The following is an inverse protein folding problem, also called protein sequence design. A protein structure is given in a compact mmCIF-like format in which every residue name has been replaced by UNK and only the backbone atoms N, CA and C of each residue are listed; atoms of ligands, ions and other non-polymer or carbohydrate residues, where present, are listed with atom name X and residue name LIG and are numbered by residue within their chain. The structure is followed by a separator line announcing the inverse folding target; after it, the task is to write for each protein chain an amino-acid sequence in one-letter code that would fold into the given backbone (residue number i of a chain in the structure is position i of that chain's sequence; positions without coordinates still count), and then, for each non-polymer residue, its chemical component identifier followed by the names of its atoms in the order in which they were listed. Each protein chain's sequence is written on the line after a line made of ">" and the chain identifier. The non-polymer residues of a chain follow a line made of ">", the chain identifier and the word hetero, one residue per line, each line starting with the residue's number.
data_IF_701057299193
#
_entry.id   IF_701057299193
#
_cell.length_a   1.000
_cell.length_b   1.000
_cell.length_c   1.000
_cell.angle_alpha   90.00
_cell.angle_beta   90.00
_cell.angle_gamma   90.00
#
_symmetry.space_group_name_H-M   'P 1'
#
loop_
_entity.id
_entity.type
_entity.pdbx_description
1 polymer ?
#
# COMPACT_ATOMS: atom_id res chain seq x y z
N UNK A 1 57.13 -31.96 -136.45
CA UNK A 1 56.83 -31.85 -135.45
C UNK A 1 56.76 -30.90 -134.59
N UNK A 2 55.60 -30.83 -133.51
CA UNK A 2 55.43 -29.10 -132.99
C UNK A 2 55.71 -28.78 -131.88
N UNK A 3 56.41 -27.48 -131.40
CA UNK A 3 56.13 -26.89 -129.86
C UNK A 3 56.07 -25.73 -129.99
N UNK A 4 54.51 -25.20 -129.66
CA UNK A 4 54.01 -24.03 -129.53
C UNK A 4 54.49 -23.52 -128.21
N UNK A 5 55.31 -22.92 -128.11
CA UNK A 5 56.02 -22.58 -126.70
C UNK A 5 55.73 -20.64 -125.96
N UNK A 6 55.49 -19.81 -127.18
CA UNK A 6 55.04 -18.54 -127.04
C UNK A 6 54.04 -18.56 -126.13
N UNK A 7 52.50 -19.13 -126.55
CA UNK A 7 51.43 -18.39 -125.84
C UNK A 7 51.79 -19.23 -124.14
N UNK A 8 52.20 -19.91 -123.87
CA UNK A 8 52.42 -20.49 -122.37
C UNK A 8 53.18 -19.40 -120.99
N UNK A 9 53.95 -18.85 -121.49
CA UNK A 9 54.21 -17.39 -120.70
C UNK A 9 52.95 -16.23 -120.26
N UNK A 10 52.30 -16.32 -121.24
CA UNK A 10 51.70 -15.01 -121.08
C UNK A 10 50.36 -15.66 -120.34
N UNK A 11 50.16 -16.71 -120.44
CA UNK A 11 49.06 -17.17 -119.60
C UNK A 11 49.26 -17.41 -118.17
N UNK A 12 50.75 -17.99 -117.90
CA UNK A 12 51.85 -17.63 -116.43
C UNK A 12 50.89 -16.53 -115.73
N UNK A 13 51.72 -15.31 -116.91
CA UNK A 13 51.97 -13.98 -116.27
C UNK A 13 50.03 -13.42 -115.78
N UNK A 14 49.47 -13.84 -116.67
CA UNK A 14 47.75 -13.36 -116.37
C UNK A 14 47.19 -14.18 -115.12
N UNK A 15 47.98 -15.47 -114.72
CA UNK A 15 47.20 -16.06 -113.25
C UNK A 15 47.84 -15.41 -112.00
N UNK A 16 49.25 -15.07 -112.05
CA UNK A 16 49.55 -14.87 -111.06
C UNK A 16 49.45 -12.77 -110.94
N UNK A 17 48.85 -12.42 -112.36
CA UNK A 17 48.31 -11.02 -111.67
C UNK A 17 46.64 -10.94 -110.94
N UNK A 18 46.12 -12.17 -111.72
CA UNK A 18 45.13 -12.31 -110.89
C UNK A 18 44.79 -12.85 -109.23
N UNK A 19 45.84 -13.67 -109.04
CA UNK A 19 46.37 -14.06 -107.77
C UNK A 19 46.09 -13.27 -106.64
N UNK A 20 47.59 -12.05 -107.01
CA UNK A 20 47.94 -10.80 -106.23
C UNK A 20 46.58 -9.98 -106.19
N UNK A 21 45.82 -9.45 -106.95
CA UNK A 21 44.31 -8.95 -107.31
C UNK A 21 43.54 -9.53 -106.12
N UNK A 22 43.36 -10.71 -105.69
CA UNK A 22 42.48 -11.87 -104.99
C UNK A 22 42.79 -11.59 -103.59
N UNK A 23 44.06 -11.29 -103.48
CA UNK A 23 45.09 -11.27 -101.97
C UNK A 23 44.56 -9.95 -101.34
N UNK A 24 44.93 -9.00 -101.91
CA UNK A 24 44.67 -7.27 -101.81
C UNK A 24 43.05 -7.13 -101.65
N UNK A 25 42.37 -7.65 -102.30
CA UNK A 25 40.89 -7.51 -102.15
C UNK A 25 40.55 -8.10 -100.83
N UNK A 26 40.67 -9.32 -99.99
CA UNK A 26 40.36 -10.23 -98.95
C UNK A 26 40.84 -9.35 -97.74
N UNK A 27 41.78 -8.29 -98.03
CA UNK A 27 42.50 -8.18 -96.48
C UNK A 27 42.08 -6.70 -96.03
N UNK A 28 40.54 -6.68 -95.65
CA UNK A 28 39.68 -5.83 -95.25
C UNK A 28 40.49 -5.67 -93.27
N UNK A 29 40.54 -4.98 -92.64
CA UNK A 29 41.28 -4.39 -91.67
C UNK A 29 40.29 -4.60 -90.38
N UNK A 30 40.09 -5.51 -89.95
CA UNK A 30 38.65 -5.67 -88.46
C UNK A 30 39.03 -5.05 -87.64
N UNK A 31 39.19 -3.95 -87.59
CA UNK A 31 39.04 -3.32 -86.27
C UNK A 31 37.98 -3.88 -84.91
N UNK A 32 38.20 -4.15 -84.27
CA UNK A 32 37.19 -4.57 -83.14
C UNK A 32 36.50 -3.29 -82.49
N UNK A 33 35.31 -2.64 -82.64
CA UNK A 33 34.61 -1.96 -81.53
C UNK A 33 34.37 -2.81 -80.07
N UNK A 34 34.92 -2.17 -79.13
CA UNK A 34 34.08 -2.41 -77.73
C UNK A 34 33.65 -1.45 -76.96
N UNK A 35 32.36 -2.32 -77.21
CA UNK A 35 31.17 -1.98 -77.01
C UNK A 35 30.58 -1.84 -75.38
N UNK A 36 30.61 -0.50 -74.53
CA UNK A 36 30.24 -0.10 -73.07
C UNK A 36 28.59 -0.38 -72.97
N UNK A 37 27.69 -1.13 -72.21
CA UNK A 37 26.70 -0.88 -71.78
C UNK A 37 26.62 0.69 -70.94
N UNK A 38 25.75 1.23 -70.84
CA UNK A 38 25.83 2.43 -70.51
C UNK A 38 23.99 2.70 -70.39
N UNK A 39 23.21 3.16 -69.05
CA UNK A 39 21.90 2.98 -68.74
C UNK A 39 22.24 5.15 -68.55
N UNK A 40 21.11 5.69 -68.71
CA UNK A 40 20.85 6.97 -68.24
C UNK A 40 20.17 7.25 -67.16
N UNK A 41 20.57 8.19 -66.06
CA UNK A 41 20.60 7.74 -64.87
C UNK A 41 19.17 8.86 -64.27
N UNK A 42 17.96 8.27 -64.00
CA UNK A 42 17.18 9.63 -63.46
C UNK A 42 17.08 9.66 -61.94
N UNK A 43 16.74 10.98 -62.04
CA UNK A 43 15.87 11.64 -60.58
C UNK A 43 14.87 10.58 -59.99
N UNK A 44 15.16 9.76 -59.16
CA UNK A 44 14.07 9.25 -58.35
C UNK A 44 13.62 9.81 -57.11
N UNK A 45 12.62 9.46 -56.40
CA UNK A 45 12.56 9.85 -54.72
C UNK A 45 12.88 8.51 -54.53
N UNK A 46 13.83 8.12 -54.08
CA UNK A 46 14.35 6.84 -52.98
C UNK A 46 13.57 7.18 -51.58
N UNK A 47 12.63 6.91 -50.90
CA UNK A 47 12.32 6.62 -49.55
C UNK A 47 12.86 5.62 -48.87
N UNK A 48 13.36 5.73 -47.76
CA UNK A 48 14.18 4.87 -46.79
C UNK A 48 12.99 4.59 -45.56
N UNK A 49 11.95 3.53 -45.60
CA UNK A 49 11.41 3.27 -44.65
C UNK A 49 12.31 2.44 -43.70
N UNK A 50 12.36 3.27 -42.55
CA UNK A 50 12.65 2.38 -41.51
C UNK A 50 11.91 1.73 -40.69
N UNK A 51 11.59 0.23 -40.58
CA UNK A 51 10.67 -0.57 -39.78
C UNK A 51 11.56 -0.26 -38.63
N UNK A 52 10.99 -0.03 -37.26
CA UNK A 52 11.07 -0.25 -36.06
C UNK A 52 10.43 -0.74 -35.29
N UNK A 53 10.37 -2.60 -35.37
CA UNK A 53 9.66 -2.85 -34.11
C UNK A 53 9.63 -2.31 -32.70
N UNK A 54 8.75 -1.97 -32.12
CA UNK A 54 8.21 -1.72 -30.56
C UNK A 54 7.45 -2.27 -29.95
N UNK A 55 7.73 -3.10 -28.78
CA UNK A 55 6.91 -3.67 -28.17
C UNK A 55 6.16 -2.47 -27.24
N UNK A 56 4.40 -2.72 -27.48
CA UNK A 56 3.50 -1.86 -26.93
C UNK A 56 3.25 -2.76 -25.26
N UNK A 57 4.02 -1.99 -24.45
CA UNK A 57 3.62 -2.30 -22.85
C UNK A 57 2.78 -1.22 -22.19
N UNK A 58 2.23 -1.28 -21.29
CA UNK A 58 0.78 -0.69 -20.56
C UNK A 58 1.27 0.66 -19.93
N UNK A 59 0.85 2.21 -20.27
CA UNK A 59 1.31 3.16 -20.02
C UNK A 59 1.52 2.98 -17.82
N UNK A 60 0.44 2.27 -17.46
CA UNK A 60 0.15 1.99 -15.93
C UNK A 60 -0.20 0.67 -15.66
N UNK A 61 0.66 -0.34 -14.99
CA UNK A 61 0.00 -1.60 -14.29
C UNK A 61 0.38 -1.16 -12.73
N UNK A 62 -0.61 -1.57 -12.40
CA UNK A 62 -1.26 -1.32 -10.83
C UNK A 62 -1.26 -2.88 -10.82
N UNK A 63 -0.66 -3.63 -9.20
CA UNK A 63 -1.14 -4.91 -8.52
C UNK A 63 -1.70 -4.13 -7.89
N UNK A 64 -3.00 -5.48 -7.37
CA UNK A 64 -4.07 -5.33 -6.46
C UNK A 64 -3.48 -6.21 -5.86
N UNK A 65 -3.74 -6.35 -4.41
CA UNK A 65 -3.58 -7.56 -2.95
C UNK A 65 -4.04 -6.78 -2.22
N UNK A 66 -4.75 -7.70 -1.17
CA UNK A 66 -5.16 -7.54 -0.06
C UNK A 66 -4.26 -6.91 1.04
N UNK A 67 -4.57 -5.72 1.66
CA UNK A 67 -4.10 -5.77 3.46
C UNK A 67 -3.72 -6.44 4.10
N UNK A 68 -5.30 -7.21 4.22
CA UNK A 68 -5.81 -8.51 5.68
C UNK A 68 -5.75 -9.64 4.80
N UNK A 69 -5.20 -10.28 5.22
CA UNK A 69 -5.36 -11.60 4.82
C UNK A 69 -6.50 -12.26 5.18
N UNK A 70 -7.39 -13.09 4.15
CA UNK A 70 -8.79 -13.36 4.63
C UNK A 70 -9.72 -14.14 3.28
N UNK A 71 -10.82 -15.26 3.43
CA UNK A 71 -11.30 -15.74 2.53
C UNK A 71 -11.99 -15.06 1.89
N UNK A 72 -11.80 -15.10 0.35
CA UNK A 72 -13.12 -14.21 -0.74
C UNK A 72 -14.27 -14.84 0.04
N UNK A 73 -15.02 -14.08 -0.27
CA UNK A 73 -16.44 -14.38 0.02
C UNK A 73 -17.12 -14.39 -0.96
N UNK A 74 -17.07 -13.02 -1.74
CA UNK A 74 -17.26 -12.28 -2.63
C UNK A 74 -16.80 -11.81 -3.91
N UNK A 75 -16.48 -11.96 -5.49
CA UNK A 75 -16.21 -11.66 -6.33
C UNK A 75 -16.82 -10.77 -7.29
N UNK A 76 -16.63 -9.77 -7.76
CA UNK A 76 -17.66 -8.70 -8.24
C UNK A 76 -17.41 -8.33 -9.64
N UNK A 77 -16.40 -9.09 -9.97
CA UNK A 77 -15.63 -8.77 -10.97
C UNK A 77 -14.89 -9.74 -11.90
N UNK A 78 -14.88 -9.64 -13.54
CA UNK A 78 -14.75 -10.67 -13.97
C UNK A 78 -13.17 -10.16 -14.71
N UNK A 79 -12.47 -11.32 -15.72
CA UNK A 79 -11.20 -10.84 -16.46
C UNK A 79 -12.00 -10.00 -17.51
N UNK A 80 -10.93 -9.14 -17.95
CA UNK A 80 -11.10 -8.07 -19.25
C UNK A 80 -12.28 -7.37 -19.01
N UNK A 81 -12.97 -7.11 -17.78
CA UNK A 81 -14.38 -6.37 -17.13
C UNK A 81 -13.16 -5.02 -16.75
N UNK A 82 -13.88 -3.47 -17.14
CA UNK A 82 -13.61 -2.24 -16.93
C UNK A 82 -13.90 -1.94 -15.57
N UNK A 83 -13.17 -1.60 -15.04
CA UNK A 83 -13.17 -1.15 -13.31
C UNK A 83 -12.84 0.52 -13.12
N UNK A 84 -13.82 0.90 -12.36
CA UNK A 84 -13.37 2.39 -12.22
C UNK A 84 -12.83 2.44 -10.74
N UNK A 85 -11.93 3.87 -10.57
CA UNK A 85 -11.37 4.14 -9.21
C UNK A 85 -12.44 3.65 -8.04
N UNK A 86 -12.15 3.25 -6.83
CA UNK A 86 -13.05 3.14 -5.70
C UNK A 86 -13.99 2.53 -5.83
N UNK A 87 -13.89 1.45 -6.86
CA UNK A 87 -15.15 0.16 -6.90
C UNK A 87 -14.79 -0.89 -6.03
N UNK A 88 -15.58 -1.72 -5.67
CA UNK A 88 -15.54 -2.73 -5.10
C UNK A 88 -15.30 -3.92 -5.89
N UNK A 89 -14.08 -4.60 -5.80
CA UNK A 89 -14.02 -5.84 -7.16
C UNK A 89 -14.08 -7.03 -6.25
N UNK A 90 -13.47 -7.05 -4.76
CA UNK A 90 -13.76 -7.92 -4.08
C UNK A 90 -14.18 -8.17 -2.50
N UNK A 91 -15.33 -9.23 -1.68
CA UNK A 91 -15.71 -8.47 -0.44
C UNK A 91 -14.70 -10.30 0.42
N UNK A 92 -13.99 -9.79 1.67
CA UNK A 92 -13.89 -10.99 2.15
C UNK A 92 -14.35 -11.16 3.50
N UNK A 93 -14.57 -12.65 3.83
CA UNK A 93 -14.54 -13.09 5.16
C UNK A 93 -14.89 -12.25 6.15
N UNK A 94 -15.90 -11.14 6.84
CA UNK A 94 -15.07 -10.44 7.69
C UNK A 94 -15.82 -10.89 9.37
N UNK A 95 -16.04 -11.96 9.62
CA UNK A 95 -16.92 -12.48 11.02
C UNK A 95 -15.55 -12.17 11.66
N UNK A 96 -14.73 -12.80 11.74
CA UNK A 96 -13.71 -12.97 12.98
C UNK A 96 -13.31 -11.19 13.11
N UNK A 97 -13.60 -10.61 12.14
CA UNK A 97 -13.20 -8.78 12.47
C UNK A 97 -14.58 -8.59 13.33
N UNK A 98 -15.53 -8.87 12.76
CA UNK A 98 -16.72 -8.06 13.55
C UNK A 98 -17.39 -8.55 14.72
N UNK A 99 -16.74 -10.09 15.19
CA UNK A 99 -17.02 -10.82 16.34
C UNK A 99 -15.88 -9.95 17.38
N UNK A 100 -14.91 -9.60 16.86
CA UNK A 100 -13.49 -9.18 17.72
C UNK A 100 -13.87 -7.52 17.76
N UNK A 101 -14.50 -7.05 16.99
CA UNK A 101 -15.29 -5.55 17.22
C UNK A 101 -16.38 -5.60 18.07
N UNK A 102 -17.02 -6.32 18.27
CA UNK A 102 -18.38 -6.54 18.93
C UNK A 102 -17.30 -6.78 19.86
N UNK A 103 -16.62 -7.78 20.58
CA UNK A 103 -16.19 -8.05 21.78
C UNK A 103 -15.30 -6.90 22.27
N UNK A 104 -14.54 -5.90 21.36
CA UNK A 104 -13.54 -4.98 21.94
C UNK A 104 -15.25 -3.40 22.05
N UNK A 105 -16.09 -3.53 21.84
CA UNK A 105 -17.32 -2.62 21.63
C UNK A 105 -17.88 -3.09 23.57
N UNK A 106 -18.20 -4.55 23.51
CA UNK A 106 -18.60 -4.99 24.88
C UNK A 106 -17.78 -4.33 25.89
N UNK A 107 -16.05 -4.52 25.90
CA UNK A 107 -14.97 -4.47 26.48
C UNK A 107 -15.15 -2.92 26.95
N UNK A 108 -15.35 -2.08 26.27
CA UNK A 108 -15.26 -0.53 26.33
C UNK A 108 -17.20 -0.11 26.82
N UNK A 109 -18.21 -0.61 26.68
CA UNK A 109 -18.68 -0.28 27.01
C UNK A 109 -19.05 -0.92 28.93
N UNK A 110 -18.52 -1.95 29.21
CA UNK A 110 -17.88 -2.41 30.67
C UNK A 110 -17.33 -1.45 31.41
N UNK A 111 -16.18 -1.08 30.76
CA UNK A 111 -14.98 0.11 30.94
C UNK A 111 -15.56 1.23 31.46
N UNK A 112 -16.86 1.88 30.48
CA UNK A 112 -17.49 3.14 30.98
C UNK A 112 -18.43 2.81 31.89
N UNK A 113 -19.40 1.88 32.45
CA UNK A 113 -20.11 1.34 33.14
C UNK A 113 -19.40 1.64 34.69
N UNK A 114 -17.78 0.51 34.81
CA UNK A 114 -16.67 0.88 36.03
C UNK A 114 -16.94 2.09 36.25
N UNK A 115 -16.29 3.06 34.98
CA UNK A 115 -16.20 4.69 35.22
C UNK A 115 -17.41 5.33 36.15
N UNK A 116 -18.57 5.12 35.47
CA UNK A 116 -19.81 5.64 35.92
C UNK A 116 -19.85 5.25 37.65
N UNK A 117 -20.02 3.93 37.81
CA UNK A 117 -19.92 3.30 39.40
C UNK A 117 -18.66 4.00 40.01
N UNK A 118 -17.64 3.99 39.72
CA UNK A 118 -16.57 4.91 40.51
C UNK A 118 -17.20 6.51 40.96
N UNK A 119 -17.11 6.68 39.65
CA UNK A 119 -18.22 8.34 39.93
C UNK A 119 -19.24 8.09 41.39
N UNK A 120 -20.28 7.32 40.98
CA UNK A 120 -21.21 7.19 41.98
C UNK A 120 -20.80 6.75 43.58
N UNK A 121 -19.23 6.04 43.45
CA UNK A 121 -19.21 5.78 44.79
C UNK A 121 -18.28 6.81 45.14
N UNK A 122 -17.98 8.01 44.56
CA UNK A 122 -16.98 9.05 44.93
C UNK A 122 -18.22 10.50 45.93
N UNK A 123 -19.30 10.40 44.77
CA UNK A 123 -20.48 11.19 45.05
C UNK A 123 -21.06 10.67 46.32
N UNK A 124 -21.24 9.51 46.76
CA UNK A 124 -21.94 8.63 48.15
C UNK A 124 -20.79 8.73 49.40
N UNK A 125 -19.37 8.80 49.23
CA UNK A 125 -18.47 9.03 49.79
C UNK A 125 -18.56 10.38 50.42
N UNK A 126 -18.65 11.22 49.46
CA UNK A 126 -18.61 12.79 49.63
C UNK A 126 -19.75 13.11 50.55
N UNK A 127 -21.13 12.29 50.21
CA UNK A 127 -22.70 12.46 51.12
C UNK A 127 -22.20 12.20 52.57
N UNK A 128 -21.47 10.99 52.09
CA UNK A 128 -21.05 10.10 53.92
C UNK A 128 -20.72 11.24 55.08
N UNK A 129 -19.39 11.83 53.96
CA UNK A 129 -18.40 12.87 54.83
C UNK A 129 -19.61 13.92 55.38
N UNK A 130 -19.77 14.51 54.61
CA UNK A 130 -20.62 15.53 54.75
C UNK A 130 -21.72 15.20 55.93
N UNK A 131 -22.52 13.87 55.76
CA UNK A 131 -23.40 13.56 57.09
C UNK A 131 -22.43 13.33 58.36
N UNK A 132 -21.17 12.87 58.64
CA UNK A 132 -19.98 12.90 59.44
C UNK A 132 -20.07 14.11 60.30
N UNK A 133 -19.77 14.96 59.11
CA UNK A 133 -19.08 16.23 59.87
C UNK A 133 -20.32 16.81 60.51
N UNK A 134 -21.71 17.26 59.96
CA UNK A 134 -22.92 17.31 60.79
C UNK A 134 -22.95 16.69 62.21
N UNK A 135 -22.64 15.24 62.34
CA UNK A 135 -22.95 14.71 63.43
C UNK A 135 -21.74 15.38 64.45
N UNK A 136 -20.25 15.46 64.35
CA UNK A 136 -19.47 15.88 64.97
C UNK A 136 -19.84 17.49 65.35
N UNK A 137 -20.72 18.56 64.50
CA UNK A 137 -20.93 19.49 64.94
C UNK A 137 -22.13 19.26 65.57
N UNK A 138 -23.24 18.59 65.51
CA UNK A 138 -24.39 18.47 66.72
C UNK A 138 -23.86 18.11 67.99
N UNK A 139 -22.79 16.98 68.28
CA UNK A 139 -21.82 16.64 69.45
C UNK A 139 -21.14 17.71 69.79
N UNK A 140 -20.44 18.27 69.39
CA UNK A 140 -19.95 19.68 69.68
C UNK A 140 -21.09 20.75 70.46
N UNK A 141 -22.08 21.05 69.67
CA UNK A 141 -23.13 21.67 70.24
C UNK A 141 -23.61 21.47 71.58
N UNK A 142 -23.79 19.78 71.48
CA UNK A 142 -24.15 19.04 73.12
C UNK A 142 -23.01 19.34 74.12
N UNK A 143 -21.95 18.97 73.68
CA UNK A 143 -21.20 19.13 74.70
C UNK A 143 -20.69 20.77 74.95
N UNK A 144 -20.48 21.76 74.21
CA UNK A 144 -21.04 22.95 74.78
C UNK A 144 -21.90 23.27 75.43
N UNK A 145 -22.87 22.67 75.89
CA UNK A 145 -24.32 22.90 76.58
C UNK A 145 -24.03 21.98 77.59
N UNK A 146 -23.70 21.07 77.63
CA UNK A 146 -23.16 20.24 79.10
C UNK A 146 -22.51 21.21 79.91
N UNK A 147 -21.17 21.85 78.96
CA UNK A 147 -19.94 22.25 79.76
C UNK A 147 -20.60 24.16 80.53
N UNK A 148 -21.51 24.47 79.61
CA UNK A 148 -22.52 25.58 79.97
C UNK A 148 -23.58 25.30 81.28
N UNK A 149 -23.88 24.57 81.11
CA UNK A 149 -25.09 23.98 82.59
C UNK A 149 -23.87 23.80 83.52
N UNK A 150 -22.63 22.81 83.68
CA UNK A 150 -21.78 22.41 84.85
C UNK A 150 -21.55 23.38 85.37
N UNK A 151 -21.18 24.46 84.10
CA UNK A 151 -20.71 25.92 84.74
C UNK A 151 -21.60 26.66 85.95
N UNK A 152 -22.61 26.32 85.69
CA UNK A 152 -23.94 27.48 86.32
C UNK A 152 -24.75 26.58 87.29
N UNK A 153 -24.01 25.22 87.89
CA UNK A 153 -24.22 24.12 88.88
C UNK A 153 -25.33 23.85 88.44
N UNK A 154 -26.17 23.08 87.50
CA UNK A 154 -27.57 23.15 86.87
C UNK A 154 -27.31 21.42 87.28
N UNK A 155 -26.24 20.83 86.94
CA UNK A 155 -26.57 19.84 86.07
C UNK A 155 -25.20 18.17 87.11
N UNK A 156 -25.91 16.86 87.06
CA UNK A 156 -24.83 15.93 87.94
C UNK A 156 -23.60 15.32 86.69
N UNK A 157 -22.20 15.24 87.77
CA UNK A 157 -20.99 15.09 87.16
C UNK A 157 -20.91 13.39 86.31
N UNK A 158 -22.80 12.72 86.52
CA UNK A 158 -22.67 11.14 86.56
C UNK A 158 -22.64 11.25 84.72
N UNK A 159 -23.55 12.29 84.05
CA UNK A 159 -23.15 11.91 83.12
C UNK A 159 -22.40 12.30 82.47
N UNK A 160 -21.24 13.36 82.15
CA UNK A 160 -20.06 13.60 81.80
C UNK A 160 -19.01 12.38 81.60
N UNK A 161 -19.11 11.35 83.13
CA UNK A 161 -18.26 10.73 83.23
C UNK A 161 -18.28 9.55 82.56
N UNK A 162 -19.71 8.94 82.25
CA UNK A 162 -20.33 8.16 81.56
C UNK A 162 -19.78 8.12 80.00
N UNK A 163 -19.79 9.88 79.25
CA UNK A 163 -19.56 9.63 77.97
C UNK A 163 -17.62 9.47 77.71
N UNK A 164 -16.91 9.76 78.67
CA UNK A 164 -15.19 9.76 78.92
C UNK A 164 -14.89 7.99 78.86
N UNK A 165 -15.76 7.57 79.99
CA UNK A 165 -15.70 5.61 80.08
C UNK A 165 -15.59 5.06 79.30
N UNK A 166 -16.95 5.43 78.32
CA UNK A 166 -17.34 4.94 76.62
C UNK A 166 -16.33 5.10 75.38
N UNK A 167 -15.82 6.23 75.46
CA UNK A 167 -15.10 6.88 74.58
C UNK A 167 -13.44 6.07 74.96
N UNK A 168 -13.00 6.05 76.00
CA UNK A 168 -11.73 5.09 76.39
C UNK A 168 -12.13 3.65 76.29
N UNK A 169 -13.53 3.21 76.64
CA UNK A 169 -13.05 1.51 76.00
C UNK A 169 -13.40 1.41 74.47
N UNK A 170 -14.26 2.13 73.45
CA UNK A 170 -14.45 2.43 72.36
C UNK A 170 -12.72 2.17 71.52
N UNK A 171 -12.25 3.25 72.02
CA UNK A 171 -10.63 3.33 71.42
C UNK A 171 -9.81 2.49 71.83
N UNK A 172 -10.11 1.85 73.05
CA UNK A 172 -9.33 0.08 72.90
C UNK A 172 -9.70 -0.90 71.84
N UNK A 173 -11.25 -0.69 71.50
CA UNK A 173 -11.52 -1.86 71.04
C UNK A 173 -11.48 -1.28 69.10
N UNK A 174 -10.92 -0.37 68.62
CA UNK A 174 -11.07 0.40 67.68
C UNK A 174 -9.53 0.05 67.08
N UNK A 175 -8.11 -0.11 68.59
CA UNK A 175 -7.28 -0.30 68.61
C UNK A 175 -6.78 -2.00 68.05
N UNK A 176 -7.48 -2.81 68.80
CA UNK A 176 -7.43 -4.00 68.92
C UNK A 176 -8.09 -4.71 67.66
N UNK A 177 -8.92 -4.23 67.00
CA UNK A 177 -9.32 -4.37 65.90
C UNK A 177 -8.68 -4.30 64.79
N UNK A 178 -7.86 -2.77 64.67
CA UNK A 178 -6.79 -2.29 63.49
C UNK A 178 -6.00 -3.40 63.22
N UNK A 179 -5.48 -4.09 64.54
CA UNK A 179 -4.39 -5.25 65.31
C UNK A 179 -4.48 -6.49 64.23
N UNK A 180 -5.58 -6.50 64.00
CA UNK A 180 -6.31 -8.20 63.62
C UNK A 180 -5.99 -8.07 62.13
N UNK A 181 -5.69 -6.66 61.28
CA UNK A 181 -5.91 -6.71 60.18
C UNK A 181 -4.74 -6.60 59.31
N UNK A 182 -3.65 -6.20 60.30
CA UNK A 182 -2.40 -6.12 59.43
C UNK A 182 -1.80 -7.11 59.74
N UNK A 183 -2.22 -8.40 60.13
CA UNK A 183 -1.50 -9.40 60.12
C UNK A 183 -2.07 -10.72 59.11
N UNK A 184 -2.84 -10.33 58.41
CA UNK A 184 -3.00 -11.25 57.70
C UNK A 184 -2.37 -10.63 55.51
#
# INVERSE_FOLDING_TARGET
>A
MKKKISKVWFIVGAIVIVAIAAFFLTRGDETQKISFDTAVVDKANIQNSVTATGTIEAVTTVTVGTQVSGIVNHLYVDYNSVVKKGQVIAEFDKTNLLNQLNSTKAALASAKANVASAQDNILKAQADLRSAEANIGYQRANFNRYTTLYKKGLNSLLKLFSSALLAVLLVLFSCNSLSKHLFL
#
